data_IF_881222983561
#
_entry.id   IF_881222983561
#
_cell.length_a   1.000
_cell.length_b   1.000
_cell.length_c   1.000
_cell.angle_alpha   90.00
_cell.angle_beta   90.00
_cell.angle_gamma   90.00
#
_symmetry.space_group_name_H-M   'P 1'
#
loop_
_entity.id
_entity.type
_entity.pdbx_description
1 polymer ?
#
# COMPACT_ATOMS: atom_id res chain seq x y z
N UNK A 1 25.90 -18.08 -14.59
CA UNK A 1 25.10 -17.56 -13.52
C UNK A 1 25.03 -18.78 -12.80
N UNK A 2 25.20 -17.62 -11.19
CA UNK A 2 24.98 -18.35 -9.83
C UNK A 2 23.60 -18.55 -9.40
N UNK A 3 23.36 -19.40 -8.92
CA UNK A 3 22.36 -20.15 -8.30
C UNK A 3 21.43 -19.10 -7.63
N UNK A 4 22.09 -18.07 -6.45
CA UNK A 4 21.07 -16.26 -6.69
C UNK A 4 20.83 -15.71 -7.74
N UNK A 5 21.32 -15.67 -8.80
CA UNK A 5 20.41 -15.05 -9.92
C UNK A 5 19.72 -15.74 -10.37
N UNK A 6 19.44 -17.21 -10.62
CA UNK A 6 18.11 -17.93 -10.80
C UNK A 6 17.39 -18.33 -9.93
N UNK A 7 17.55 -17.70 -8.50
CA UNK A 7 16.47 -17.55 -7.64
C UNK A 7 15.83 -16.44 -7.96
N UNK A 8 16.06 -15.23 -7.92
CA UNK A 8 15.73 -13.97 -8.57
C UNK A 8 15.08 -13.86 -9.38
N UNK A 9 15.63 -14.70 -10.58
CA UNK A 9 15.02 -14.73 -12.24
C UNK A 9 13.72 -15.41 -11.78
N UNK A 10 13.38 -16.42 -11.69
CA UNK A 10 12.67 -17.28 -10.90
C UNK A 10 11.62 -16.22 -10.23
N UNK A 11 11.94 -15.95 -8.53
CA UNK A 11 10.86 -15.29 -8.14
C UNK A 11 10.27 -13.85 -8.78
N UNK A 12 11.25 -13.61 -9.36
CA UNK A 12 10.78 -12.28 -10.76
C UNK A 12 9.53 -12.95 -11.22
N UNK A 13 9.71 -13.71 -12.24
CA UNK A 13 8.57 -14.48 -13.00
C UNK A 13 7.74 -14.77 -12.27
N UNK A 14 7.87 -15.27 -11.42
CA UNK A 14 6.60 -15.52 -10.02
C UNK A 14 5.85 -14.48 -9.65
N UNK A 15 6.38 -13.22 -9.48
CA UNK A 15 5.61 -12.26 -8.58
C UNK A 15 5.17 -11.75 -9.84
N UNK A 16 5.71 -11.48 -10.90
CA UNK A 16 5.12 -10.87 -12.02
C UNK A 16 3.48 -11.88 -12.71
N UNK A 17 3.55 -12.99 -12.48
CA UNK A 17 2.45 -13.45 -12.91
C UNK A 17 1.69 -13.48 -11.54
N UNK A 18 1.91 -13.95 -10.50
CA UNK A 18 1.08 -13.77 -9.05
C UNK A 18 0.43 -12.01 -9.49
N UNK A 19 1.16 -11.24 -9.54
CA UNK A 19 0.82 -9.66 -9.55
C UNK A 19 -0.38 -9.69 -10.78
N UNK A 20 -0.29 -9.97 -11.79
CA UNK A 20 -1.23 -10.46 -12.90
C UNK A 20 -2.03 -11.13 -12.77
N UNK A 21 -2.24 -12.30 -12.06
CA UNK A 21 -3.19 -12.84 -11.58
C UNK A 21 -4.13 -11.87 -11.20
N UNK A 22 -3.83 -11.13 -9.80
CA UNK A 22 -4.23 -10.69 -8.79
C UNK A 22 -4.74 -9.61 -9.55
N UNK A 23 -4.16 -8.87 -10.39
CA UNK A 23 -4.96 -7.15 -11.29
C UNK A 23 -6.21 -7.72 -11.94
N UNK A 24 -6.26 -9.20 -12.51
CA UNK A 24 -7.53 -9.60 -13.21
C UNK A 24 -8.86 -9.68 -12.65
N UNK A 25 -8.94 -9.94 -11.48
CA UNK A 25 -10.05 -9.50 -10.92
C UNK A 25 -10.34 -8.32 -10.26
N UNK A 26 -9.96 -7.15 -9.55
CA UNK A 26 -10.34 -5.73 -9.88
C UNK A 26 -10.38 -5.25 -11.60
N UNK A 27 -9.59 -5.27 -12.14
CA UNK A 27 -10.10 -5.32 -13.43
C UNK A 27 -11.45 -5.75 -14.37
N UNK A 28 -11.64 -7.06 -13.85
CA UNK A 28 -12.85 -7.73 -14.61
C UNK A 28 -13.82 -7.01 -13.82
N UNK A 29 -14.11 -7.09 -12.29
CA UNK A 29 -15.05 -5.44 -11.56
C UNK A 29 -15.45 -4.79 -12.20
N UNK A 30 -14.32 -3.88 -12.10
CA UNK A 30 -14.53 -1.96 -12.75
C UNK A 30 -15.38 -2.31 -14.21
N UNK A 31 -14.51 -3.17 -15.25
CA UNK A 31 -15.25 -3.96 -16.29
C UNK A 31 -16.78 -3.87 -16.48
N UNK A 32 -17.02 -5.08 -15.29
CA UNK A 32 -18.85 -5.13 -15.20
C UNK A 32 -19.40 -4.50 -14.39
N UNK A 33 -19.02 -3.51 -13.81
CA UNK A 33 -19.71 -2.30 -12.80
C UNK A 33 -19.75 -1.46 -14.43
N UNK A 34 -18.39 -0.57 -15.09
CA UNK A 34 -19.07 -0.06 -16.24
C UNK A 34 -19.96 -0.70 -17.58
N UNK A 35 -19.86 -1.85 -17.00
CA UNK A 35 -20.91 -2.42 -18.12
C UNK A 35 -22.28 -2.01 -17.84
N UNK A 36 -22.29 -2.58 -16.49
CA UNK A 36 -23.67 -2.24 -15.83
C UNK A 36 -24.46 -0.66 -15.33
N UNK A 37 -23.54 0.68 -15.47
CA UNK A 37 -23.65 2.21 -16.06
C UNK A 37 -24.29 2.11 -17.11
N UNK A 38 -23.54 1.58 -18.12
CA UNK A 38 -24.12 1.90 -19.89
C UNK A 38 -24.99 0.97 -20.30
N UNK A 39 -25.55 0.02 -19.47
CA UNK A 39 -26.57 -0.62 -20.28
C UNK A 39 -28.09 0.23 -20.11
N UNK A 40 -28.19 0.71 -20.66
CA UNK A 40 -29.88 1.56 -21.60
C UNK A 40 -30.88 0.82 -21.21
N UNK A 41 -30.73 -0.50 -21.17
CA UNK A 41 -32.38 -1.61 -20.88
C UNK A 41 -32.05 -1.81 -19.22
N UNK A 42 -31.11 -1.02 -18.39
CA UNK A 42 -30.98 -1.02 -16.74
C UNK A 42 -31.79 0.01 -16.41
N UNK A 43 -32.88 0.33 -15.62
CA UNK A 43 -33.14 1.28 -14.81
C UNK A 43 -32.17 1.47 -13.27
N UNK A 44 -31.57 1.96 -13.71
CA UNK A 44 -30.80 2.48 -12.23
C UNK A 44 -31.26 3.66 -11.37
N UNK A 45 -31.07 3.35 -10.44
CA UNK A 45 -31.54 4.99 -9.60
C UNK A 45 -30.24 5.52 -9.10
N UNK A 46 -30.16 6.95 -9.04
CA UNK A 46 -28.71 7.81 -8.53
C UNK A 46 -28.09 7.31 -7.33
N UNK A 47 -29.14 6.51 -6.34
CA UNK A 47 -28.21 6.40 -4.80
C UNK A 47 -27.78 4.63 -5.53
N UNK A 48 -27.96 3.57 -6.12
CA UNK A 48 -27.59 2.58 -7.15
C UNK A 48 -25.84 3.07 -7.78
N UNK A 49 -26.49 4.18 -8.92
CA UNK A 49 -25.62 4.73 -9.82
C UNK A 49 -24.47 5.26 -8.98
N UNK A 50 -24.73 6.14 -7.58
CA UNK A 50 -23.57 6.39 -6.90
C UNK A 50 -22.76 5.85 -6.17
N UNK A 51 -23.50 4.42 -5.87
CA UNK A 51 -22.82 3.46 -5.12
C UNK A 51 -21.94 3.01 -5.56
N UNK A 52 -22.12 2.18 -7.25
CA UNK A 52 -21.73 1.54 -7.99
C UNK A 52 -19.85 1.86 -8.60
N UNK A 53 -20.32 3.75 -8.44
CA UNK A 53 -19.63 4.69 -9.06
C UNK A 53 -18.01 4.29 -8.11
N UNK A 54 -18.29 4.64 -6.66
CA UNK A 54 -17.57 4.75 -5.97
C UNK A 54 -17.08 2.96 -5.13
N UNK A 55 -18.18 2.33 -6.15
CA UNK A 55 -17.36 0.67 -5.97
C UNK A 55 -16.19 0.45 -7.20
N UNK A 56 -16.06 0.98 -8.08
CA UNK A 56 -15.71 1.38 -9.09
C UNK A 56 -13.94 2.21 -8.61
N UNK A 57 -14.38 3.38 -8.22
CA UNK A 57 -13.53 4.52 -7.39
C UNK A 57 -12.67 2.94 -6.75
N UNK A 58 -12.93 2.51 -5.81
CA UNK A 58 -12.22 1.77 -4.63
C UNK A 58 -11.01 0.60 -5.34
N UNK A 59 -12.09 -0.36 -6.56
CA UNK A 59 -11.61 -1.58 -6.81
C UNK A 59 -10.35 -0.79 -7.84
N UNK A 60 -10.30 0.62 -8.41
CA UNK A 60 -9.31 1.20 -9.38
C UNK A 60 -8.33 1.33 -8.55
N UNK A 61 -8.39 1.96 -7.01
CA UNK A 61 -7.49 2.43 -6.11
C UNK A 61 -6.64 0.91 -5.79
N UNK A 62 -7.47 -0.31 -5.62
CA UNK A 62 -6.71 -1.61 -5.39
C UNK A 62 -5.63 -2.16 -6.68
N UNK A 63 -5.95 -1.89 -7.73
CA UNK A 63 -5.66 -2.04 -9.23
C UNK A 63 -4.05 -1.46 -8.88
N UNK A 64 -4.16 0.00 -8.44
CA UNK A 64 -3.14 0.80 -8.81
C UNK A 64 -1.87 0.51 -7.67
N UNK A 65 -2.38 0.10 -6.74
CA UNK A 65 -1.52 0.11 -5.49
C UNK A 65 -0.92 -1.58 -6.19
N UNK A 66 -1.44 -2.55 -6.37
CA UNK A 66 -0.30 -3.99 -6.82
C UNK A 66 0.36 -3.49 -8.19
N UNK A 67 0.33 -2.24 -8.53
CA UNK A 67 0.90 -1.94 -9.72
C UNK A 67 2.04 -1.15 -9.25
N UNK A 68 1.62 -0.24 -8.20
CA UNK A 68 2.75 -0.04 -7.35
C UNK A 68 3.41 -0.82 -6.65
N UNK A 69 3.21 -1.20 -6.29
CA UNK A 69 4.26 -2.81 -5.42
C UNK A 69 4.93 -3.74 -6.35
N UNK A 70 4.62 -3.90 -7.45
CA UNK A 70 5.25 -4.59 -8.24
C UNK A 70 6.37 -3.84 -8.45
N UNK A 71 6.64 -2.79 -8.99
CA UNK A 71 7.05 -1.76 -9.62
C UNK A 71 8.27 -1.50 -8.51
N UNK A 72 8.05 -1.40 -6.63
CA UNK A 72 8.87 -1.49 -5.95
C UNK A 72 9.43 -1.98 -6.10
N UNK A 73 9.10 -3.70 -6.07
CA UNK A 73 9.91 -5.26 -6.12
C UNK A 73 10.95 -5.03 -7.19
N UNK A 74 10.57 -4.16 -8.22
CA UNK A 74 11.72 -4.51 -9.31
C UNK A 74 12.86 -3.56 -9.44
N UNK A 75 12.74 -2.34 -8.20
CA UNK A 75 13.51 -1.48 -8.05
C UNK A 75 14.66 -1.87 -6.42
N UNK A 76 13.91 -2.94 -5.96
CA UNK A 76 14.40 -3.16 -4.81
C UNK A 76 15.55 -4.04 -5.23
N UNK A 77 16.00 -4.75 -6.10
CA UNK A 77 16.70 -6.03 -6.44
C UNK A 77 17.71 -5.72 -7.31
N UNK A 78 17.77 -4.44 -7.65
CA UNK A 78 19.08 -3.44 -8.25
C UNK A 78 20.40 -2.75 -7.28
N UNK A 79 19.25 -2.45 -6.25
CA UNK A 79 20.40 -1.80 -5.62
C UNK A 79 21.13 -2.29 -4.45
N UNK A 80 22.51 -1.72 -4.46
CA UNK A 80 23.33 -2.17 -3.15
C UNK A 80 22.41 -1.35 -2.14
N UNK A 81 21.72 -1.01 -1.36
CA UNK A 81 21.16 -0.39 -0.09
C UNK A 81 22.33 -0.29 0.98
N UNK A 82 22.69 1.23 1.10
CA UNK A 82 23.94 2.09 1.72
C UNK A 82 22.52 1.84 3.36
N UNK A 83 23.32 1.45 4.08
CA UNK A 83 22.81 1.05 5.39
C UNK A 83 23.38 2.76 6.40
N UNK A 84 22.76 3.45 7.27
CA UNK A 84 22.83 4.32 7.78
C UNK A 84 22.17 4.17 9.52
N UNK A 85 23.31 4.66 10.43
CA UNK A 85 21.87 5.46 11.64
C UNK A 85 21.25 6.04 11.96
N UNK A 86 19.62 5.79 11.76
CA UNK A 86 18.63 6.43 11.41
C UNK A 86 17.96 6.47 12.78
N UNK A 87 17.40 7.92 13.01
CA UNK A 87 16.83 8.15 14.25
C UNK A 87 15.31 7.73 13.97
N UNK A 88 15.01 6.24 14.73
CA UNK A 88 13.73 5.74 14.87
C UNK A 88 12.69 6.12 14.84
N UNK A 89 12.56 7.33 15.71
CA UNK A 89 11.51 8.17 15.93
C UNK A 89 11.65 9.34 15.13
N UNK A 90 12.23 9.76 14.54
CA UNK A 90 12.37 10.61 13.01
C UNK A 90 11.92 10.21 12.10
N UNK A 91 11.70 9.09 12.00
CA UNK A 91 11.39 8.46 10.63
C UNK A 91 10.26 8.03 10.85
N UNK A 92 9.87 7.55 11.83
CA UNK A 92 8.14 7.20 12.31
C UNK A 92 7.07 8.71 12.50
N UNK A 93 7.86 9.94 12.34
CA UNK A 93 7.19 11.30 12.66
C UNK A 93 6.92 11.64 11.24
N UNK A 94 8.41 11.52 10.23
CA UNK A 94 8.41 11.51 8.61
C UNK A 94 6.77 11.48 8.12
N UNK A 95 6.84 9.55 8.46
CA UNK A 95 5.79 8.88 7.52
C UNK A 95 4.47 9.51 8.02
N UNK A 96 4.56 9.48 9.52
CA UNK A 96 2.66 9.95 10.24
C UNK A 96 2.73 11.57 9.55
N UNK A 97 3.16 11.88 9.47
CA UNK A 97 2.88 13.55 8.72
C UNK A 97 2.92 13.57 7.49
N UNK A 98 3.28 12.53 7.05
CA UNK A 98 2.92 12.75 5.40
C UNK A 98 2.09 11.83 4.82
N UNK A 99 1.39 10.72 5.24
CA UNK A 99 -0.01 10.25 5.17
C UNK A 99 -1.11 10.83 5.90
N UNK A 100 -1.28 11.50 6.95
CA UNK A 100 -1.94 12.31 7.59
C UNK A 100 -2.71 12.94 7.43
N UNK A 101 -2.65 13.64 6.07
CA UNK A 101 -3.73 14.28 5.21
C UNK A 101 -4.46 13.21 4.61
N UNK A 102 -3.75 12.21 3.69
CA UNK A 102 -4.57 10.99 3.28
C UNK A 102 -5.23 10.50 4.20
N UNK A 103 -5.22 9.78 5.20
CA UNK A 103 -5.87 9.66 6.25
C UNK A 103 -7.19 10.62 6.65
N UNK A 104 -6.82 12.06 7.14
CA UNK A 104 -8.57 12.98 7.23
C UNK A 104 -9.11 13.02 6.36
N UNK A 105 -8.34 12.59 5.16
CA UNK A 105 -9.57 12.97 3.49
C UNK A 105 -10.38 11.69 3.44
N UNK A 106 -9.97 10.33 4.44
CA UNK A 106 -11.24 9.21 4.73
C UNK A 106 -11.93 9.33 6.21
N UNK A 107 -11.72 10.30 6.83
CA UNK A 107 -12.16 10.51 8.00
C UNK A 107 -11.36 9.83 9.10
N UNK A 108 -10.08 9.38 8.97
CA UNK A 108 -9.26 8.61 9.67
C UNK A 108 -8.35 9.24 10.67
N UNK A 109 -7.73 8.78 11.22
CA UNK A 109 -6.56 8.97 12.03
C UNK A 109 -5.42 8.11 12.22
N UNK A 110 -4.22 8.52 12.05
CA UNK A 110 -2.90 7.82 12.19
C UNK A 110 -2.36 8.60 13.40
N UNK A 111 -1.76 7.89 14.15
CA UNK A 111 -0.72 8.32 15.13
C UNK A 111 0.23 7.85 15.52
N UNK A 112 1.46 8.55 15.77
CA UNK A 112 2.78 7.68 16.22
C UNK A 112 2.51 7.83 18.16
N UNK A 113 2.86 6.72 18.27
CA UNK A 113 2.78 6.52 19.87
C UNK A 113 4.64 6.59 20.30
N UNK A 114 5.00 7.09 20.71
CA UNK A 114 6.19 7.61 21.29
C UNK A 114 6.51 6.44 22.24
N UNK A 115 7.07 5.50 23.02
CA UNK A 115 7.00 4.73 24.05
C UNK A 115 8.23 5.13 24.69
N UNK A 116 9.49 5.66 24.17
CA UNK A 116 11.13 5.77 24.52
C UNK A 116 11.37 7.05 24.19
N UNK A 117 12.97 7.26 24.43
CA UNK A 117 13.95 8.43 23.97
C UNK A 117 14.31 7.84 22.84
N UNK A 118 14.69 8.86 22.12
CA UNK A 118 15.26 8.67 20.33
C UNK A 118 16.14 7.64 20.37
N UNK A 119 15.56 6.26 19.71
CA UNK A 119 16.98 5.22 19.59
C UNK A 119 17.24 4.87 17.94
N UNK A 120 18.58 4.89 18.02
CA UNK A 120 19.01 5.25 16.44
C UNK A 120 19.45 3.29 15.96
N UNK A 121 18.71 3.15 15.01
CA UNK A 121 18.06 1.77 14.14
C UNK A 121 19.73 1.81 13.11
N UNK A 122 20.40 1.00 12.32
CA UNK A 122 21.18 0.81 11.28
C UNK A 122 19.96 0.63 10.34
N UNK A 123 19.67 0.84 9.49
CA UNK A 123 18.87 0.60 7.85
C UNK A 123 19.21 1.59 6.73
N UNK A 124 18.49 1.53 5.87
CA UNK A 124 18.30 2.30 4.80
C UNK A 124 17.46 2.99 5.21
N UNK A 125 17.02 4.44 4.76
CA UNK A 125 16.16 5.45 5.45
C UNK A 125 15.13 5.07 4.12
N UNK A 126 15.57 5.23 2.86
CA UNK A 126 14.48 5.33 1.97
C UNK A 126 13.22 3.60 1.84
N UNK A 127 14.03 2.77 2.06
CA UNK A 127 13.49 1.58 2.18
C UNK A 127 12.65 1.53 3.52
N UNK A 128 13.20 1.65 4.77
CA UNK A 128 12.55 1.81 6.15
C UNK A 128 10.93 2.57 5.93
N UNK A 129 11.60 3.84 4.77
CA UNK A 129 10.52 4.71 4.90
C UNK A 129 9.17 4.47 3.91
N UNK A 130 9.49 3.66 2.79
CA UNK A 130 8.78 3.03 1.87
C UNK A 130 7.65 1.89 2.45
N UNK A 131 8.60 1.14 3.39
CA UNK A 131 7.85 -0.14 3.87
C UNK A 131 7.17 0.30 5.16
N UNK A 132 7.19 1.44 5.60
CA UNK A 132 6.30 2.39 6.93
C UNK A 132 5.09 3.18 5.64
N UNK A 133 5.69 3.40 4.49
CA UNK A 133 4.39 4.38 3.91
C UNK A 133 3.39 2.95 4.02
N UNK A 134 3.77 1.91 3.03
CA UNK A 134 2.96 0.83 2.71
C UNK A 134 2.46 0.33 3.51
N UNK A 135 2.57 0.20 4.78
CA UNK A 135 1.53 -0.54 5.73
C UNK A 135 0.88 0.81 6.31
N UNK A 136 1.09 1.60 6.46
CA UNK A 136 -0.02 2.93 6.72
C UNK A 136 -0.89 3.17 5.81
N UNK A 137 -0.36 3.30 4.70
CA UNK A 137 -1.58 2.99 3.27
C UNK A 137 -2.30 1.60 3.90
N UNK A 138 -1.61 0.28 3.75
CA UNK A 138 -2.53 -0.92 3.97
C UNK A 138 -3.38 -0.76 5.06
N UNK A 139 -3.08 -0.34 6.15
CA UNK A 139 -3.89 -0.03 7.64
C UNK A 139 -4.78 0.85 7.09
N UNK A 140 -5.28 1.76 6.12
CA UNK A 140 -5.97 2.50 5.84
C UNK A 140 -7.19 1.94 5.09
N UNK A 141 -6.92 1.21 4.33
CA UNK A 141 -7.96 0.68 3.37
C UNK A 141 -8.40 -0.81 3.96
N UNK A 142 -7.68 -1.52 4.82
CA UNK A 142 -7.67 -2.87 5.43
C UNK A 142 -8.32 -3.19 6.71
N UNK A 143 -8.89 -1.65 7.17
CA UNK A 143 -9.46 -1.91 8.50
C UNK A 143 -10.67 -0.90 8.44
N UNK A 144 -11.57 -1.62 9.34
CA UNK A 144 -13.18 -0.95 9.92
C UNK A 144 -12.75 0.39 9.88
N UNK A 145 -13.54 1.71 9.69
CA UNK A 145 -13.75 2.89 9.55
C UNK A 145 -13.43 3.39 10.94
N UNK A 146 -13.84 2.25 12.12
CA UNK A 146 -13.59 3.21 13.89
C UNK A 146 -12.57 2.80 14.11
N UNK A 147 -11.40 2.10 13.65
CA UNK A 147 -10.22 1.50 14.26
C UNK A 147 -9.24 2.72 14.30
N UNK A 148 -8.82 2.93 15.12
CA UNK A 148 -7.39 3.81 15.18
C UNK A 148 -6.46 2.94 14.27
N UNK A 149 -5.28 3.39 13.67
CA UNK A 149 -4.10 3.32 13.66
C UNK A 149 -2.94 4.02 14.00
N UNK A 150 -1.95 3.53 14.91
CA UNK A 150 -0.99 3.24 15.34
C UNK A 150 0.08 2.99 15.03
N UNK A 151 1.55 3.49 14.87
CA UNK A 151 3.15 3.60 14.56
C UNK A 151 3.72 3.08 16.02
N UNK A 152 3.98 2.07 16.65
CA UNK A 152 4.51 2.07 17.80
C UNK A 152 5.92 1.20 17.64
N UNK A 153 6.92 2.08 18.64
CA UNK A 153 8.74 1.50 18.17
C UNK A 153 8.33 0.80 19.78
N UNK A 154 9.39 -0.28 19.98
CA UNK A 154 9.15 -1.18 20.86
C UNK A 154 10.21 -2.04 21.06
N UNK A 155 11.32 -2.42 21.97
CA UNK A 155 12.32 -3.14 21.98
C UNK A 155 11.45 -4.98 22.19
N UNK A 156 12.33 -5.60 21.17
CA UNK A 156 11.70 -7.22 20.90
C UNK A 156 12.75 -7.77 22.14
N UNK A 157 12.45 -8.01 23.56
CA UNK A 157 13.24 -8.61 24.61
C UNK A 157 13.85 -9.68 23.61
#
# INVERSE_FOLDING_TARGET
>A
MNEREFLNLVAKESSFLVAAHEMKTPLSIIRQLSLTLNDDDTEISDDERSRILRQIDITSERALRLVQDLTKISKLEDAMFELEPINSKKICCDVVSEISDVFKLHNRVIRFKNVRKNELIVANYELLRSVLMNFSDNALYSSNEKTEVEIKVSNVG
#
